data_IF_500940180506
#
_entry.id   IF_500940180506
#
_cell.length_a   1.000
_cell.length_b   1.000
_cell.length_c   1.000
_cell.angle_alpha   90.00
_cell.angle_beta   90.00
_cell.angle_gamma   90.00
#
_symmetry.space_group_name_H-M   'P 1'
#
loop_
_entity.id
_entity.type
_entity.pdbx_description
1 polymer ?
#
# COMPACT_ATOMS: atom_id res chain seq x y z
N UNK A 1 36.59 13.68 38.54
CA UNK A 1 35.59 12.51 39.14
C UNK A 1 34.19 12.61 38.52
N UNK A 2 34.16 12.84 36.97
CA UNK A 2 32.61 12.66 36.88
C UNK A 2 31.54 11.35 37.45
N UNK A 3 30.79 12.44 38.17
CA UNK A 3 29.99 10.95 39.13
C UNK A 3 28.30 11.01 37.82
N UNK A 4 28.56 9.52 37.13
CA UNK A 4 27.81 9.38 36.22
C UNK A 4 26.45 9.14 37.54
N UNK A 5 25.31 9.92 37.20
CA UNK A 5 23.96 10.13 37.81
C UNK A 5 23.56 8.49 38.18
N UNK A 6 23.38 8.13 39.49
CA UNK A 6 23.14 7.01 39.71
C UNK A 6 21.26 6.97 39.37
N UNK A 7 21.10 6.24 38.21
CA UNK A 7 19.57 6.43 37.71
C UNK A 7 18.87 5.65 37.89
N UNK A 8 18.02 5.35 38.80
CA UNK A 8 16.67 4.04 38.60
C UNK A 8 16.25 3.98 37.27
N UNK A 9 15.94 2.44 37.47
CA UNK A 9 15.38 1.94 36.23
C UNK A 9 14.51 2.63 35.34
N UNK A 10 13.52 3.84 36.18
CA UNK A 10 12.20 4.30 35.71
C UNK A 10 13.21 5.27 35.29
N UNK A 11 13.77 6.06 35.60
CA UNK A 11 14.60 7.38 34.85
C UNK A 11 15.59 6.68 33.60
N UNK A 12 15.86 5.66 33.57
CA UNK A 12 16.71 5.16 32.21
C UNK A 12 15.97 4.41 31.42
N UNK A 13 14.47 3.98 31.76
CA UNK A 13 14.00 4.05 30.66
C UNK A 13 13.24 5.36 30.03
N UNK A 14 13.21 6.48 30.84
CA UNK A 14 12.92 7.59 30.18
C UNK A 14 13.86 8.38 29.35
N UNK A 15 15.22 8.12 29.60
CA UNK A 15 16.15 8.58 28.76
C UNK A 15 16.24 7.90 27.50
N UNK A 16 15.79 6.56 27.28
CA UNK A 16 15.87 5.65 26.52
C UNK A 16 14.53 6.38 25.20
N UNK A 17 13.25 6.41 25.94
CA UNK A 17 12.50 7.25 25.06
C UNK A 17 12.87 8.20 24.68
N UNK A 18 13.45 9.27 25.31
CA UNK A 18 14.14 10.31 25.11
C UNK A 18 15.15 10.45 24.31
N UNK A 19 15.74 9.41 23.97
CA UNK A 19 16.90 9.16 23.01
C UNK A 19 16.28 8.95 21.80
N UNK A 20 15.27 7.81 21.38
CA UNK A 20 14.90 7.47 20.56
C UNK A 20 14.32 8.41 19.77
N UNK A 21 13.63 9.61 20.63
CA UNK A 21 12.43 10.42 19.56
C UNK A 21 13.57 11.81 19.49
N UNK A 22 14.89 11.87 19.95
CA UNK A 22 15.74 13.00 19.36
C UNK A 22 16.95 12.32 18.13
N UNK A 23 16.56 10.74 18.29
CA UNK A 23 17.29 9.96 16.84
C UNK A 23 16.04 9.78 15.93
N UNK A 24 15.21 10.44 15.82
CA UNK A 24 14.03 10.16 14.75
C UNK A 24 13.85 11.82 14.27
N UNK A 25 14.28 12.67 15.09
CA UNK A 25 14.52 13.95 14.62
C UNK A 25 15.09 14.30 13.29
N UNK A 26 16.11 13.80 12.36
CA UNK A 26 16.52 14.03 11.54
C UNK A 26 15.77 13.52 10.68
N UNK A 27 15.22 12.91 10.40
CA UNK A 27 14.04 11.70 9.40
C UNK A 27 12.96 12.87 9.55
N UNK A 28 12.04 13.48 10.80
CA UNK A 28 11.29 14.19 10.71
C UNK A 28 11.49 15.21 9.84
N UNK A 29 12.62 16.36 10.00
CA UNK A 29 12.88 17.32 9.33
C UNK A 29 13.28 16.76 7.67
N UNK A 30 14.04 15.23 7.52
CA UNK A 30 14.11 15.49 5.96
C UNK A 30 12.95 15.14 5.14
N UNK A 31 11.79 14.87 5.77
CA UNK A 31 10.35 13.87 5.44
C UNK A 31 9.18 15.11 5.37
N UNK A 32 9.49 16.30 6.01
CA UNK A 32 8.09 17.12 6.34
C UNK A 32 8.14 17.72 4.89
N UNK A 33 6.60 17.78 4.52
CA UNK A 33 5.85 18.31 3.22
C UNK A 33 6.04 17.15 2.16
N UNK A 34 6.17 15.88 2.58
CA UNK A 34 6.87 14.88 1.71
C UNK A 34 5.70 13.85 1.69
N UNK A 35 5.29 13.74 0.56
CA UNK A 35 3.82 12.70 0.49
C UNK A 35 4.05 11.00 0.01
N UNK A 36 3.69 10.14 0.88
CA UNK A 36 4.20 9.06 1.18
C UNK A 36 2.61 8.11 0.71
N UNK A 37 3.20 7.30 -0.37
CA UNK A 37 1.77 6.60 -0.20
C UNK A 37 1.67 4.81 0.00
N UNK A 38 0.59 5.00 1.12
CA UNK A 38 1.11 3.75 1.98
C UNK A 38 -0.14 2.64 1.45
N UNK A 39 0.18 1.45 0.97
CA UNK A 39 -0.70 0.21 0.39
C UNK A 39 -0.93 -0.13 1.82
N UNK A 40 -2.37 -0.45 2.13
CA UNK A 40 -2.30 -1.20 3.62
C UNK A 40 -3.60 -1.89 3.00
N UNK A 41 -3.01 -3.27 3.39
CA UNK A 41 -3.30 -4.78 2.92
C UNK A 41 -2.53 -5.61 3.84
N UNK A 42 -3.44 -7.32 2.93
CA UNK A 42 -3.46 -8.24 3.27
C UNK A 42 -3.54 -8.99 5.32
N UNK A 43 -2.83 -9.32 5.76
CA UNK A 43 -2.96 -9.97 7.36
C UNK A 43 -3.44 -8.91 8.44
N UNK A 44 -2.56 -7.78 7.62
CA UNK A 44 -2.40 -6.62 8.59
C UNK A 44 -4.07 -5.82 8.86
N UNK A 45 -4.81 -6.45 7.86
CA UNK A 45 -6.06 -5.71 7.47
C UNK A 45 -7.18 -6.80 8.67
N UNK A 46 -6.95 -8.15 8.71
CA UNK A 46 -7.84 -9.03 9.65
C UNK A 46 -7.69 -9.15 10.79
N UNK A 47 -6.69 -8.21 11.60
CA UNK A 47 -5.98 -8.33 12.65
C UNK A 47 -6.38 -6.76 13.69
N UNK A 48 -7.69 -6.74 14.19
CA UNK A 48 -7.86 -5.14 15.32
C UNK A 48 -6.65 -4.23 15.67
N UNK A 49 -5.85 -5.07 16.07
CA UNK A 49 -4.73 -4.75 17.16
C UNK A 49 -3.63 -4.02 16.06
N UNK A 50 -3.43 -4.82 14.71
CA UNK A 50 -2.67 -4.12 13.62
C UNK A 50 -2.99 -2.81 12.96
N UNK A 51 -4.63 -3.20 12.82
CA UNK A 51 -5.29 -2.11 12.13
C UNK A 51 -4.87 -0.77 13.12
N UNK A 52 -5.03 -0.73 14.37
CA UNK A 52 -4.93 0.30 15.44
C UNK A 52 -3.51 0.59 15.49
N UNK A 53 -2.73 -0.19 15.64
CA UNK A 53 -1.30 0.19 15.51
C UNK A 53 -0.83 0.99 13.70
N UNK A 54 -1.52 0.54 13.02
CA UNK A 54 -1.21 0.99 11.65
C UNK A 54 -1.50 2.65 11.46
N UNK A 55 -3.09 3.15 12.15
CA UNK A 55 -3.82 3.92 12.57
C UNK A 55 -2.72 4.69 12.88
N UNK A 56 -2.45 4.49 14.40
CA UNK A 56 -1.67 5.03 15.05
C UNK A 56 -0.02 5.91 14.47
N UNK A 57 0.62 4.95 13.84
CA UNK A 57 1.67 5.18 12.41
C UNK A 57 1.22 6.26 11.79
N UNK A 58 0.19 6.23 11.17
CA UNK A 58 -0.20 7.11 10.26
C UNK A 58 -0.49 8.24 10.30
N UNK A 59 -1.74 8.48 11.91
CA UNK A 59 -1.56 10.09 12.70
C UNK A 59 -0.28 10.61 13.21
N UNK A 60 0.58 9.81 13.58
CA UNK A 60 2.04 10.17 13.74
C UNK A 60 2.41 10.85 12.43
N UNK A 61 2.46 10.19 11.05
CA UNK A 61 3.32 10.63 10.31
C UNK A 61 2.65 12.00 9.64
N UNK A 62 1.63 11.98 9.77
CA UNK A 62 0.82 13.62 9.75
C UNK A 62 0.98 14.47 10.87
N UNK A 63 1.31 14.55 12.25
CA UNK A 63 1.82 15.23 12.92
C UNK A 63 2.91 15.84 13.04
N UNK A 64 3.43 14.69 12.43
CA UNK A 64 5.02 15.90 12.08
C UNK A 64 5.78 15.86 10.64
N UNK A 65 4.20 16.38 10.08
CA UNK A 65 4.81 16.75 8.82
C UNK A 65 4.81 16.24 7.31
N UNK A 66 4.64 14.45 7.60
CA UNK A 66 4.83 13.72 6.02
C UNK A 66 3.28 13.94 5.89
N UNK A 67 3.09 13.88 4.45
CA UNK A 67 1.69 13.61 3.83
C UNK A 67 1.57 12.56 3.71
N UNK A 68 0.89 11.35 4.60
CA UNK A 68 0.43 10.15 4.06
C UNK A 68 -1.22 9.85 3.28
N UNK A 69 -0.75 9.30 2.24
CA UNK A 69 -2.03 8.56 1.50
C UNK A 69 -2.16 7.34 1.90
N UNK A 70 -3.75 7.13 2.23
CA UNK A 70 -3.75 5.28 2.81
C UNK A 70 -4.85 4.42 1.33
N UNK A 71 -4.14 3.57 0.43
CA UNK A 71 -4.56 2.94 -0.39
C UNK A 71 -4.98 1.66 0.22
N UNK A 72 -6.05 1.36 0.37
CA UNK A 72 -6.35 -0.03 0.97
C UNK A 72 -6.75 -1.43 -0.17
N UNK A 73 -6.64 -2.80 0.08
CA UNK A 73 -7.52 -3.68 -0.12
C UNK A 73 -8.44 -4.19 0.09
N UNK A 74 -8.80 -5.64 0.49
CA UNK A 74 -9.91 -5.80 0.70
C UNK A 74 -10.40 -7.57 0.65
N UNK A 75 -9.60 -8.10 -0.40
CA UNK A 75 -9.68 -9.50 -0.94
C UNK A 75 -10.55 -10.53 0.01
N UNK A 76 -10.41 -10.54 1.61
CA UNK A 76 -10.99 -11.77 2.77
C UNK A 76 -12.50 -10.88 2.93
N UNK A 77 -12.05 -9.64 2.95
CA UNK A 77 -13.73 -9.53 3.18
C UNK A 77 -14.84 -9.10 1.98
N UNK A 78 -14.21 -9.08 0.98
CA UNK A 78 -14.37 -9.65 -0.32
C UNK A 78 -15.14 -10.86 -0.25
N UNK A 79 -14.56 -11.74 -0.54
CA UNK A 79 -14.86 -13.17 -0.38
C UNK A 79 -15.93 -13.60 0.23
N UNK A 80 -16.15 -13.26 1.85
CA UNK A 80 -16.75 -13.23 2.60
C UNK A 80 -18.00 -12.96 2.64
N UNK A 81 -18.48 -11.37 1.78
CA UNK A 81 -19.50 -11.13 1.55
C UNK A 81 -20.16 -12.01 0.14
N UNK A 82 -19.33 -12.06 -0.81
CA UNK A 82 -20.15 -12.94 -2.15
C UNK A 82 -20.29 -14.28 -1.76
N UNK A 83 -19.42 -14.28 -0.13
CA UNK A 83 -20.34 -16.30 0.16
C UNK A 83 -21.53 -15.73 1.15
N UNK A 84 -21.93 -15.07 1.34
CA UNK A 84 -22.52 -14.84 2.34
C UNK A 84 -23.84 -14.62 1.25
N UNK A 85 -24.16 -14.35 -0.02
CA UNK A 85 -24.50 -13.66 -1.29
C UNK A 85 -24.63 -14.88 -2.17
N UNK A 86 -23.42 -16.39 -2.15
CA UNK A 86 -23.95 -17.46 -3.01
C UNK A 86 -23.38 -17.15 -4.14
N UNK A 87 -22.72 -15.94 -4.27
CA UNK A 87 -21.65 -16.08 -5.68
C UNK A 87 -20.34 -16.69 -5.19
N UNK A 88 -20.55 -17.22 -7.09
CA UNK A 88 -18.94 -18.23 -6.79
C UNK A 88 -18.16 -16.83 -7.43
N UNK A 89 -16.37 -17.06 -6.29
CA UNK A 89 -15.88 -16.16 -6.53
C UNK A 89 -14.86 -16.97 -7.44
N UNK A 90 -14.09 -16.68 -8.35
CA UNK A 90 -12.70 -17.10 -9.25
C UNK A 90 -11.83 -16.16 -9.28
N UNK A 91 -10.70 -16.73 -9.12
CA UNK A 91 -9.35 -16.19 -9.39
C UNK A 91 -8.38 -16.40 -10.35
N UNK A 92 -7.86 -15.67 -11.33
CA UNK A 92 -7.01 -15.57 -12.51
C UNK A 92 -5.85 -14.97 -11.92
N UNK A 93 -4.18 -15.43 -12.03
CA UNK A 93 -3.09 -14.67 -11.65
C UNK A 93 -3.06 -13.84 -10.90
N UNK A 94 -4.23 -14.38 -9.76
CA UNK A 94 -4.14 -13.58 -8.61
C UNK A 94 -4.75 -11.79 -8.80
N UNK A 95 -5.97 -11.75 -10.01
CA UNK A 95 -6.82 -11.23 -10.20
C UNK A 95 -8.03 -11.71 -10.12
N UNK A 96 -9.25 -11.47 -9.23
CA UNK A 96 -10.92 -11.87 -9.25
C UNK A 96 -11.10 -11.96 -10.51
N UNK A 97 -11.61 -12.76 -11.17
CA UNK A 97 -12.63 -12.15 -12.18
C UNK A 97 -13.42 -11.68 -11.73
N UNK A 98 -14.63 -10.72 -12.57
CA UNK A 98 -15.04 -10.08 -12.03
C UNK A 98 -16.43 -9.54 -13.51
N UNK A 99 -17.63 -10.16 -12.72
CA UNK A 99 -18.63 -10.00 -13.85
C UNK A 99 -19.18 -8.73 -13.32
N UNK A 100 -20.52 -8.15 -13.61
CA UNK A 100 -21.05 -6.99 -13.12
C UNK A 100 -21.38 -7.15 -11.80
N UNK A 101 -22.19 -7.94 -11.76
CA UNK A 101 -22.90 -8.16 -10.28
C UNK A 101 -21.49 -8.27 -8.98
N UNK A 102 -20.51 -8.92 -9.41
CA UNK A 102 -19.54 -8.94 -8.82
C UNK A 102 -19.07 -8.00 -8.27
N UNK A 103 -18.79 -6.94 -9.81
CA UNK A 103 -18.14 -5.38 -9.24
C UNK A 103 -19.03 -4.56 -8.50
N UNK A 104 -20.08 -4.39 -8.49
CA UNK A 104 -21.22 -4.03 -7.39
C UNK A 104 -20.86 -3.96 -5.83
N UNK A 105 -20.74 -5.44 -6.02
CA UNK A 105 -20.52 -5.95 -4.39
C UNK A 105 -18.93 -5.57 -3.85
N UNK A 106 -18.22 -5.44 -5.23
CA UNK A 106 -16.62 -5.45 -4.80
C UNK A 106 -16.74 -4.02 -4.13
N UNK A 107 -17.35 -2.93 -5.17
CA UNK A 107 -17.30 -1.43 -4.45
C UNK A 107 -18.15 -1.54 -3.09
N UNK A 108 -19.26 -1.90 -3.22
CA UNK A 108 -19.68 -1.68 -1.94
C UNK A 108 -18.88 -2.21 -0.76
N UNK A 109 -18.42 -3.21 -0.74
CA UNK A 109 -17.64 -3.56 0.44
C UNK A 109 -16.27 -3.08 0.65
N UNK A 110 -15.77 -2.55 -0.57
CA UNK A 110 -14.39 -1.47 -0.79
C UNK A 110 -14.62 -0.60 -0.19
N UNK A 111 -15.69 0.55 -0.54
CA UNK A 111 -15.92 2.01 -0.20
C UNK A 111 -16.98 2.21 0.81
N UNK A 112 -17.47 1.05 1.46
CA UNK A 112 -18.72 1.12 2.02
C UNK A 112 -18.43 0.88 3.23
N UNK A 113 -17.64 -0.36 3.68
CA UNK A 113 -17.17 -0.96 4.55
C UNK A 113 -15.45 -1.02 4.93
N UNK A 114 -14.77 -1.24 4.15
CA UNK A 114 -13.54 -1.14 4.22
C UNK A 114 -12.87 -0.15 4.73
N UNK A 115 -12.84 0.73 3.93
CA UNK A 115 -12.94 2.23 3.65
C UNK A 115 -13.06 3.03 4.60
N UNK A 116 -14.48 3.07 5.35
CA UNK A 116 -14.73 3.58 6.37
C UNK A 116 -14.29 3.20 7.24
N UNK A 117 -14.19 2.05 8.15
CA UNK A 117 -13.43 1.62 8.83
C UNK A 117 -11.91 1.71 9.09
N UNK A 118 -11.02 1.86 8.22
CA UNK A 118 -9.85 2.98 7.88
C UNK A 118 -10.11 3.89 8.50
N UNK A 119 -10.88 4.74 8.24
CA UNK A 119 -11.37 6.10 8.39
C UNK A 119 -11.46 6.29 10.27
N UNK A 120 -12.10 5.15 10.78
CA UNK A 120 -12.83 5.13 11.72
C UNK A 120 -11.85 4.65 12.14
N UNK A 121 -10.97 3.80 12.41
CA UNK A 121 -9.28 3.73 13.13
C UNK A 121 -8.64 4.81 13.04
N UNK A 122 -7.98 5.69 11.85
CA UNK A 122 -7.38 6.65 12.06
C UNK A 122 -8.14 7.80 13.02
N UNK A 123 -9.47 8.39 12.86
CA UNK A 123 -10.17 8.67 13.73
C UNK A 123 -9.99 8.93 15.26
N UNK A 124 -10.28 7.52 15.44
CA UNK A 124 -10.07 6.94 16.86
C UNK A 124 -8.80 7.22 17.45
N UNK A 125 -7.32 7.04 16.59
CA UNK A 125 -6.18 7.36 16.50
C UNK A 125 -5.63 8.90 16.60
N UNK A 126 -7.02 9.85 16.76
CA UNK A 126 -6.42 10.84 17.02
C UNK A 126 -6.67 11.95 15.37
N UNK A 127 -6.39 11.20 14.27
CA UNK A 127 -6.10 11.63 13.52
C UNK A 127 -7.52 12.68 12.86
N UNK A 128 -7.64 13.16 11.42
CA UNK A 128 -8.60 13.45 10.65
C UNK A 128 -8.18 12.29 8.96
N UNK A 129 -9.48 12.05 8.78
CA UNK A 129 -9.53 11.22 7.44
C UNK A 129 -10.54 11.45 6.51
N UNK A 130 -10.46 11.34 5.50
CA UNK A 130 -11.35 11.21 4.64
C UNK A 130 -11.35 10.10 3.59
N UNK A 131 -12.27 9.15 3.51
CA UNK A 131 -12.92 7.69 2.90
C UNK A 131 -13.24 8.16 1.37
N UNK A 132 -12.05 7.70 0.29
CA UNK A 132 -12.97 8.04 -1.18
C UNK A 132 -12.88 7.04 -1.70
N UNK A 133 -13.06 6.55 -2.90
CA UNK A 133 -12.95 5.94 -3.76
C UNK A 133 -12.58 6.70 -5.36
N UNK A 134 -11.80 6.09 -6.42
CA UNK A 134 -11.68 6.98 -7.50
C UNK A 134 -12.93 7.07 -8.35
N UNK A 135 -13.81 7.28 -7.65
CA UNK A 135 -14.97 7.54 -8.59
C UNK A 135 -15.19 9.25 -8.39
N UNK A 136 -14.72 9.74 -6.81
CA UNK A 136 -14.76 10.55 -6.61
C UNK A 136 -13.66 11.59 -7.30
N UNK A 137 -14.56 12.59 -7.59
CA UNK A 137 -13.69 14.23 -8.09
C UNK A 137 -13.25 13.53 -9.32
N UNK A 138 -13.59 12.07 -10.00
CA UNK A 138 -12.66 11.45 -10.91
C UNK A 138 -11.14 11.17 -10.92
N UNK A 139 -11.05 10.74 -9.58
CA UNK A 139 -9.52 10.08 -8.62
C UNK A 139 -8.91 9.67 -9.78
N UNK A 140 -9.16 8.03 -10.19
CA UNK A 140 -9.28 7.10 -11.28
C UNK A 140 -9.86 6.90 -12.38
N UNK A 141 -9.20 7.09 -13.27
CA UNK A 141 -9.67 6.75 -15.19
C UNK A 141 -9.18 5.17 -14.83
N UNK A 142 -9.78 4.58 -15.73
CA UNK A 142 -9.23 3.33 -15.98
C UNK A 142 -9.73 2.53 -16.88
N UNK A 143 -8.93 1.83 -17.63
CA UNK A 143 -9.51 0.96 -18.91
C UNK A 143 -9.60 -0.45 -18.40
N UNK A 144 -10.27 -1.55 -18.85
CA UNK A 144 -10.94 -2.80 -19.21
C UNK A 144 -8.90 -3.40 -19.49
N UNK A 145 -8.57 -4.19 -18.50
CA UNK A 145 -7.45 -5.50 -18.62
C UNK A 145 -8.00 -6.55 -19.58
N UNK A 146 -7.15 -6.46 -20.20
CA UNK A 146 -7.22 -7.15 -21.84
C UNK A 146 -6.06 -8.51 -21.52
N UNK A 147 -6.06 -9.33 -20.98
CA UNK A 147 -4.86 -10.19 -21.07
C UNK A 147 -5.11 -11.39 -21.99
N UNK A 148 -3.95 -11.59 -22.45
CA UNK A 148 -3.72 -12.44 -23.55
C UNK A 148 -3.31 -13.98 -22.66
N UNK A 149 -3.54 -15.45 -22.30
CA UNK A 149 -2.62 -16.36 -22.15
C UNK A 149 -1.96 -17.01 -23.36
N UNK A 150 -1.09 -17.54 -23.76
CA UNK A 150 -0.33 -18.90 -24.94
C UNK A 150 -1.00 -20.18 -24.18
N UNK A 151 -1.88 -20.95 -24.62
CA UNK A 151 -1.85 -21.91 -24.58
C UNK A 151 -0.60 -23.16 -24.74
N UNK A 152 -0.09 -23.37 -24.00
CA UNK A 152 1.17 -24.20 -24.09
C UNK A 152 0.97 -25.19 -25.41
N UNK A 153 0.38 -26.06 -25.03
CA UNK A 153 -0.22 -27.19 -26.06
C UNK A 153 -0.63 -26.65 -27.77
N UNK A 154 -1.23 -25.82 -27.66
CA UNK A 154 -1.14 -24.57 -28.80
C UNK A 154 -0.78 -23.07 -29.27
N UNK A 155 -0.32 -22.94 -30.01
CA UNK A 155 0.39 -21.34 -30.64
C UNK A 155 -1.21 -20.36 -30.51
N UNK A 156 -2.35 -20.92 -29.98
CA UNK A 156 -3.02 -20.23 -29.77
C UNK A 156 -3.37 -19.20 -28.74
N UNK A 157 -3.45 -17.74 -28.70
CA UNK A 157 -3.86 -16.59 -27.60
C UNK A 157 -5.32 -16.67 -27.37
N UNK A 158 -5.49 -17.16 -26.18
CA UNK A 158 -6.64 -16.79 -25.84
C UNK A 158 -7.12 -15.56 -24.90
N UNK A 159 -7.40 -14.59 -25.49
CA UNK A 159 -8.02 -13.50 -24.64
C UNK A 159 -8.53 -14.31 -23.12
N UNK A 160 -8.02 -13.70 -22.12
CA UNK A 160 -8.90 -13.91 -21.13
C UNK A 160 -9.64 -12.23 -20.37
N UNK A 161 -11.18 -12.65 -20.47
CA UNK A 161 -12.27 -11.59 -19.81
C UNK A 161 -11.72 -12.12 -18.66
N UNK A 162 -11.86 -10.83 -18.00
CA UNK A 162 -11.32 -10.68 -16.48
C UNK A 162 -12.70 -9.92 -16.47
N UNK A 163 -13.50 -9.82 -17.11
CA UNK A 163 -14.64 -8.90 -16.76
C UNK A 163 -14.51 -7.47 -16.43
N UNK A 164 -14.93 -6.87 -15.19
CA UNK A 164 -15.02 -5.20 -14.73
C UNK A 164 -13.45 -4.99 -14.11
N UNK A 165 -12.57 -6.06 -14.38
CA UNK A 165 -10.78 -5.44 -14.07
C UNK A 165 -10.50 -5.04 -14.78
N UNK A 166 -10.21 -3.71 -14.25
CA UNK A 166 -9.48 -2.31 -14.71
C UNK A 166 -7.94 -1.82 -14.24
N UNK A 167 -6.66 -1.58 -14.92
CA UNK A 167 -5.93 -0.86 -14.71
C UNK A 167 -5.96 0.47 -14.65
N UNK A 168 -5.29 1.57 -13.87
CA UNK A 168 -5.20 2.77 -14.07
C UNK A 168 -4.83 3.55 -15.22
N UNK A 169 -5.90 4.63 -16.23
CA UNK A 169 -5.22 5.34 -17.38
C UNK A 169 -4.93 7.09 -16.73
N UNK A 170 -5.17 7.58 -15.58
CA UNK A 170 -5.23 8.37 -15.69
C UNK A 170 -5.30 8.89 -14.26
N UNK A 171 -4.38 9.50 -13.59
CA UNK A 171 -4.89 9.86 -11.71
C UNK A 171 -4.94 11.28 -11.68
N UNK A 172 -6.38 11.82 -11.18
CA UNK A 172 -6.47 13.10 -10.89
C UNK A 172 -5.97 13.83 -9.47
N UNK A 173 -5.10 14.64 -9.72
CA UNK A 173 -4.25 14.72 -8.72
C UNK A 173 -4.87 16.12 -7.57
N UNK A 174 -5.93 16.49 -8.32
CA UNK A 174 -6.42 17.72 -7.70
C UNK A 174 -7.13 18.07 -6.25
N UNK A 175 -7.49 16.62 -6.04
CA UNK A 175 -8.34 16.22 -4.99
C UNK A 175 -7.22 15.85 -3.31
N UNK A 176 -5.95 15.64 -3.91
CA UNK A 176 -4.83 15.76 -3.11
C UNK A 176 -4.01 16.64 -3.06
N UNK A 177 -4.03 17.76 -4.10
CA UNK A 177 -3.34 19.10 -3.74
C UNK A 177 -4.33 19.90 -3.16
N UNK A 178 -6.02 19.56 -2.78
CA UNK A 178 -6.89 20.39 -2.18
C UNK A 178 -6.26 19.77 -0.54
N UNK A 179 -6.16 18.68 -0.25
CA UNK A 179 -5.99 18.31 1.13
C UNK A 179 -4.32 18.40 1.63
N UNK A 180 -3.61 19.04 0.87
CA UNK A 180 -2.08 18.79 1.12
C UNK A 180 -1.77 19.56 1.92
N UNK A 181 -2.75 20.58 1.91
CA UNK A 181 -1.87 21.69 3.25
C UNK A 181 -3.07 21.65 4.40
N UNK A 182 -3.48 20.99 4.67
CA UNK A 182 -4.96 20.23 5.67
C UNK A 182 -4.26 19.51 6.78
N UNK A 183 -4.96 18.85 7.99
CA UNK A 183 -4.58 17.50 8.81
C UNK A 183 -5.21 16.01 8.38
N UNK A 184 -6.53 16.38 7.12
CA UNK A 184 -6.78 15.51 6.68
C UNK A 184 -6.09 14.22 5.51
N UNK A 185 -6.25 13.31 6.39
CA UNK A 185 -5.49 11.42 5.80
C UNK A 185 -6.41 11.11 4.78
N UNK A 186 -5.93 11.12 3.19
CA UNK A 186 -6.68 10.25 2.11
C UNK A 186 -6.73 8.88 2.54
N UNK A 187 -7.98 8.14 2.35
CA UNK A 187 -7.96 6.84 2.41
C UNK A 187 -9.12 6.54 0.66
N UNK A 188 -8.27 5.92 0.32
CA UNK A 188 -8.42 5.31 -1.01
C UNK A 188 -8.95 3.59 -1.54
N UNK A 189 -10.36 3.65 -1.71
CA UNK A 189 -10.65 2.41 -2.44
C UNK A 189 -10.07 2.05 -3.91
N UNK A 190 -9.59 1.51 -4.12
CA UNK A 190 -8.83 0.93 -5.42
C UNK A 190 -10.19 0.53 -6.63
N UNK A 191 -11.34 1.53 -6.93
CA UNK A 191 -12.45 1.23 -7.56
C UNK A 191 -11.92 2.34 -8.71
N UNK A 192 -12.01 2.27 -9.90
CA UNK A 192 -11.76 3.10 -11.32
C UNK A 192 -13.16 3.53 -12.24
N UNK A 193 -13.27 4.65 -12.92
CA UNK A 193 -13.84 4.60 -14.29
C UNK A 193 -13.86 4.49 -15.43
N UNK A 194 -14.09 4.03 -16.05
CA UNK A 194 -14.06 3.78 -17.54
C UNK A 194 -14.21 5.19 -18.42
N UNK A 195 -13.93 5.18 -19.61
CA UNK A 195 -14.74 5.97 -20.78
C UNK A 195 -16.06 5.71 -21.13
N UNK A 196 -16.50 4.38 -20.65
CA UNK A 196 -17.44 3.78 -20.75
C UNK A 196 -18.47 3.97 -19.62
N UNK A 197 -18.05 5.08 -18.70
CA UNK A 197 -18.99 5.01 -17.66
C UNK A 197 -19.19 3.95 -16.37
N UNK A 198 -18.26 2.79 -17.37
CA UNK A 198 -18.43 1.74 -16.34
C UNK A 198 -17.21 1.69 -14.80
N UNK A 199 -17.51 0.94 -13.87
CA UNK A 199 -16.97 0.88 -12.88
C UNK A 199 -16.03 -0.76 -13.00
N UNK A 200 -14.72 0.15 -12.51
CA UNK A 200 -13.92 -1.42 -12.81
C UNK A 200 -13.17 -1.52 -11.40
N UNK A 201 -12.90 -2.85 -10.95
CA UNK A 201 -12.06 -3.33 -9.86
C UNK A 201 -10.11 -3.02 -9.87
N UNK A 202 -9.66 -2.63 -8.90
CA UNK A 202 -8.33 -2.46 -9.96
C UNK A 202 -7.68 -2.82 -8.29
N UNK A 203 -6.26 -3.92 -8.79
CA UNK A 203 -5.63 -4.33 -7.53
C UNK A 203 -4.81 -2.65 -7.13
N UNK A 204 -4.87 -3.76 -5.32
CA UNK A 204 -4.52 -2.30 -4.68
C UNK A 204 -2.98 -2.12 -4.73
N UNK A 205 -2.19 -2.71 -5.13
CA UNK A 205 -0.83 -2.55 -5.41
C UNK A 205 -1.31 -1.69 -6.19
N UNK A 206 -1.19 -1.67 -7.58
CA UNK A 206 -1.53 -1.28 -8.87
C UNK A 206 -1.90 0.35 -9.09
N UNK A 207 -3.41 0.61 -7.96
CA UNK A 207 -3.76 1.80 -7.62
C UNK A 207 -2.59 2.26 -6.71
N UNK A 208 -1.80 1.80 -6.09
CA UNK A 208 -1.15 2.61 -4.77
C UNK A 208 0.29 3.19 -5.48
N UNK A 209 0.79 2.47 -6.53
CA UNK A 209 1.70 2.62 -7.55
C UNK A 209 1.56 4.09 -8.74
N UNK A 210 0.37 3.65 -9.26
CA UNK A 210 -0.21 4.72 -9.77
C UNK A 210 0.00 6.16 -9.59
N UNK A 211 -0.95 5.74 -7.97
CA UNK A 211 -0.95 7.39 -7.28
C UNK A 211 -0.20 8.15 -6.75
N UNK A 212 0.89 7.16 -6.30
CA UNK A 212 2.32 7.48 -5.67
C UNK A 212 3.10 8.17 -7.39
N UNK A 213 3.01 7.77 -8.18
CA UNK A 213 3.59 7.71 -9.74
C UNK A 213 3.24 9.43 -10.05
N UNK A 214 1.81 9.33 -10.03
CA UNK A 214 1.55 10.73 -10.59
C UNK A 214 1.29 12.03 -9.73
N UNK A 215 1.99 11.49 -8.05
CA UNK A 215 2.17 12.42 -7.29
C UNK A 215 3.81 12.94 -7.12
N UNK A 216 4.61 12.25 -7.89
CA UNK A 216 6.01 12.37 -7.73
C UNK A 216 6.61 11.67 -6.14
N UNK A 217 6.06 11.12 -5.67
CA UNK A 217 5.93 10.71 -4.19
C UNK A 217 6.94 10.54 -3.82
N UNK A 218 7.38 10.91 -2.63
CA UNK A 218 8.85 10.57 -1.92
C UNK A 218 9.11 9.29 -1.21
N UNK A 219 7.63 8.52 -1.09
CA UNK A 219 7.76 6.91 -1.20
C UNK A 219 6.40 6.19 -1.68
N UNK A 220 6.42 5.13 -2.22
CA UNK A 220 6.05 3.70 -2.36
C UNK A 220 6.12 2.72 -0.90
N UNK A 221 4.83 2.78 0.16
CA UNK A 221 5.33 1.62 1.09
C UNK A 221 4.20 0.53 0.99
N UNK A 222 4.83 -0.46 0.34
CA UNK A 222 3.91 -1.64 0.44
C UNK A 222 3.90 -2.48 1.30
N UNK A 223 2.78 -2.87 2.29
CA UNK A 223 2.30 -3.54 3.50
C UNK A 223 2.22 -5.22 2.95
N UNK A 224 2.59 -5.58 3.20
CA UNK A 224 2.41 -7.51 2.47
C UNK A 224 2.64 -8.68 3.96
N UNK A 225 2.34 -9.79 3.75
CA UNK A 225 2.23 -10.59 4.88
C UNK A 225 3.82 -11.27 5.00
N UNK A 226 4.80 -10.80 3.90
CA UNK A 226 6.01 -11.59 3.81
C UNK A 226 7.29 -10.29 4.30
N UNK A 227 8.27 -10.73 4.52
CA UNK A 227 9.41 -9.65 5.06
C UNK A 227 9.79 -9.00 4.25
N UNK A 228 9.71 -9.17 3.23
CA UNK A 228 10.09 -8.02 1.97
C UNK A 228 11.20 -9.46 1.04
N UNK A 229 11.76 -8.71 0.39
CA UNK A 229 12.24 -9.40 -0.95
C UNK A 229 13.29 -10.45 -0.60
N UNK A 230 13.32 -11.81 -0.69
CA UNK A 230 14.41 -12.86 0.01
C UNK A 230 15.06 -13.11 -1.10
N UNK A 231 16.13 -13.48 -0.80
CA UNK A 231 17.01 -13.91 -1.90
C UNK A 231 17.06 -15.58 -1.77
N UNK A 232 18.25 -16.23 -2.72
CA UNK A 232 18.11 -17.84 -3.01
C UNK A 232 18.01 -18.09 -1.51
N UNK A 233 19.33 -17.80 -0.38
CA UNK A 233 19.21 -18.70 0.80
C UNK A 233 18.09 -18.11 1.58
N UNK A 234 17.07 -17.13 1.36
CA UNK A 234 15.82 -17.02 1.93
C UNK A 234 16.19 -16.01 2.94
N UNK A 235 17.23 -15.29 2.58
CA UNK A 235 18.05 -14.17 3.48
C UNK A 235 17.20 -12.32 3.27
N UNK A 236 16.62 -11.87 4.07
CA UNK A 236 15.99 -10.46 3.43
C UNK A 236 17.29 -9.70 2.65
N UNK A 237 16.83 -8.91 1.82
CA UNK A 237 17.55 -8.23 1.08
C UNK A 237 16.92 -6.64 1.75
N UNK A 238 17.76 -6.18 2.34
CA UNK A 238 17.42 -5.15 2.88
C UNK A 238 17.27 -3.58 1.92
N UNK A 239 18.23 -3.74 1.02
CA UNK A 239 18.24 -2.32 -0.42
C UNK A 239 18.90 -3.35 -1.18
N UNK A 240 17.63 -3.07 -2.43
CA UNK A 240 17.67 -3.45 -3.67
C UNK A 240 17.70 -2.37 -4.82
N UNK A 241 18.37 -2.75 -6.24
CA UNK A 241 18.17 -1.58 -7.49
C UNK A 241 17.48 -2.34 -8.32
N UNK A 242 16.62 -1.22 -9.32
CA UNK A 242 16.40 -2.26 -10.44
C UNK A 242 16.54 -3.25 -10.95
N UNK A 243 17.86 -2.92 -11.88
CA UNK A 243 18.11 -4.31 -12.47
C UNK A 243 19.14 -5.36 -11.76
N UNK A 244 19.05 -5.43 -10.32
CA UNK A 244 19.42 -7.12 -9.62
C UNK A 244 17.53 -6.93 -9.71
N UNK A 245 16.62 -6.60 -9.41
CA UNK A 245 15.24 -6.74 -9.07
C UNK A 245 14.74 -7.68 -11.04
N UNK A 246 15.25 -7.17 -11.94
CA UNK A 246 15.19 -7.99 -13.17
C UNK A 246 15.59 -9.18 -13.28
N UNK A 247 17.22 -8.90 -12.73
CA UNK A 247 17.79 -10.37 -12.90
C UNK A 247 17.52 -11.54 -11.66
N UNK A 248 16.44 -11.20 -10.51
CA UNK A 248 16.08 -12.10 -9.57
C UNK A 248 14.34 -12.54 -10.24
N UNK A 249 13.64 -11.44 -11.12
CA UNK A 249 12.72 -12.42 -11.58
C UNK A 249 13.13 -13.13 -12.42
N UNK A 250 14.01 -12.71 -13.81
CA UNK A 250 14.70 -13.53 -14.56
C UNK A 250 15.18 -15.18 -13.82
N UNK A 251 16.10 -15.58 -12.84
CA UNK A 251 16.09 -16.40 -12.58
C UNK A 251 15.59 -17.04 -11.56
N UNK A 252 14.12 -16.97 -11.15
CA UNK A 252 13.23 -17.46 -10.73
C UNK A 252 13.31 -16.92 -8.97
N UNK A 253 13.99 -16.37 -8.66
CA UNK A 253 14.24 -15.94 -7.19
C UNK A 253 13.10 -15.17 -6.80
N UNK A 254 12.64 -14.10 -7.42
CA UNK A 254 11.39 -13.22 -6.91
C UNK A 254 10.14 -14.16 -7.73
N UNK A 255 9.47 -14.60 -7.35
CA UNK A 255 7.90 -15.30 -7.72
C UNK A 255 6.89 -15.12 -7.10
N UNK A 256 5.81 -15.69 -8.04
CA UNK A 256 4.19 -15.91 -7.72
C UNK A 256 4.02 -14.52 -7.00
N UNK A 257 2.95 -13.80 -6.19
CA UNK A 257 2.66 -12.51 -6.25
C UNK A 257 3.53 -11.78 -5.54
N UNK A 258 4.91 -11.83 -5.60
CA UNK A 258 6.02 -11.10 -5.93
C UNK A 258 6.56 -10.35 -6.29
N UNK A 259 5.97 -11.11 -8.05
CA UNK A 259 6.43 -10.34 -9.23
C UNK A 259 5.65 -8.85 -9.27
N UNK A 260 4.09 -9.15 -9.14
CA UNK A 260 3.47 -7.45 -9.53
C UNK A 260 3.75 -6.82 -9.16
N UNK A 261 4.06 -6.53 -7.23
CA UNK A 261 4.46 -6.21 -6.74
C UNK A 261 5.95 -5.69 -6.71
N UNK A 262 6.79 -6.24 -7.00
CA UNK A 262 8.15 -6.26 -7.77
C UNK A 262 8.20 -4.50 -8.65
N UNK A 263 7.18 -5.25 -9.67
CA UNK A 263 6.73 -5.07 -11.09
C UNK A 263 6.59 -2.93 -10.73
N UNK A 264 5.44 -3.55 -9.94
CA UNK A 264 4.26 -1.78 -9.41
C UNK A 264 5.61 -0.85 -8.70
N UNK A 265 6.17 -1.43 -7.81
CA UNK A 265 7.44 -0.74 -7.22
C UNK A 265 8.54 0.14 -7.95
N UNK A 266 8.88 -0.98 -9.26
CA UNK A 266 9.90 -0.31 -10.43
C UNK A 266 8.95 0.49 -11.60
N UNK A 267 7.99 0.66 -11.59
CA UNK A 267 7.28 1.21 -12.66
C UNK A 267 6.98 2.36 -11.70
N UNK A 268 6.94 2.83 -10.47
CA UNK A 268 6.78 4.02 -9.78
C UNK A 268 8.15 4.74 -9.76
N UNK A 269 9.08 3.93 -9.11
CA UNK A 269 10.44 4.14 -9.48
C UNK A 269 10.97 5.15 -10.66
N UNK A 270 10.68 4.16 -11.55
CA UNK A 270 10.88 5.11 -12.98
C UNK A 270 9.79 6.02 -13.27
N UNK A 271 8.84 6.56 -12.23
CA UNK A 271 7.96 7.73 -12.46
C UNK A 271 8.66 8.71 -11.65
N UNK A 272 10.18 8.61 -11.51
CA UNK A 272 10.48 9.41 -9.77
C UNK A 272 10.11 9.26 -8.90
N UNK A 273 8.82 8.70 -8.34
CA UNK A 273 8.83 7.79 -6.70
C UNK A 273 10.47 8.01 -6.29
N UNK A 274 11.02 8.18 -5.56
CA UNK A 274 12.67 8.22 -4.77
C UNK A 274 13.00 6.85 -4.16
N UNK A 275 11.65 6.17 -3.54
CA UNK A 275 12.44 4.79 -3.00
C UNK A 275 10.59 4.34 -3.35
N UNK A 276 10.66 2.99 -2.88
CA UNK A 276 9.49 1.96 -2.78
C UNK A 276 9.94 0.66 -2.11
N UNK A 277 9.22 0.53 -0.97
CA UNK A 277 9.34 0.15 0.46
C UNK A 277 8.53 -1.24 0.52
N UNK A 278 8.84 -2.53 0.77
CA UNK A 278 7.97 -3.90 0.76
C UNK A 278 8.03 -3.82 2.01
N UNK A 279 7.15 -4.28 2.85
CA UNK A 279 7.64 -4.27 4.37
C UNK A 279 6.59 -5.40 5.16
N UNK A 280 6.54 -6.03 6.36
CA UNK A 280 5.59 -6.82 7.00
C UNK A 280 4.75 -6.45 7.86
N UNK A 281 3.71 -5.82 7.18
CA UNK A 281 2.49 -5.31 8.05
C UNK A 281 1.96 -6.00 8.98
N UNK A 282 2.50 -6.98 9.46
CA UNK A 282 2.37 -8.08 10.59
C UNK A 282 2.98 -7.50 11.87
N UNK A 283 3.57 -6.53 11.66
CA UNK A 283 4.93 -6.50 13.09
C UNK A 283 4.82 -4.68 12.89
N UNK A 284 4.44 -4.71 14.24
CA UNK A 284 3.71 -3.57 14.75
C UNK A 284 4.27 -2.20 14.85
N UNK A 285 4.09 -1.15 14.22
CA UNK A 285 4.90 0.13 14.61
C UNK A 285 5.73 -0.08 13.05
N UNK A 286 5.53 -1.31 11.99
CA UNK A 286 6.71 -1.18 10.85
C UNK A 286 6.61 0.20 9.94
N UNK A 287 5.68 0.75 9.43
CA UNK A 287 5.92 1.95 9.16
C UNK A 287 7.17 2.90 10.10
N UNK A 288 6.83 3.20 11.10
CA UNK A 288 7.80 4.16 12.13
C UNK A 288 9.25 3.39 12.47
N UNK A 289 9.42 1.90 12.65
CA UNK A 289 10.58 1.48 12.21
C UNK A 289 11.31 1.79 10.87
N UNK A 290 10.42 1.42 9.89
CA UNK A 290 11.15 1.48 8.75
C UNK A 290 11.45 3.49 8.02
N UNK A 291 10.64 4.31 8.46
CA UNK A 291 11.25 5.61 8.15
C UNK A 291 11.95 6.31 9.22
N UNK A 292 11.82 5.79 10.44
CA UNK A 292 12.58 6.69 11.41
C UNK A 292 14.16 6.16 11.98
N UNK A 293 14.68 5.17 11.56
CA UNK A 293 15.49 3.97 11.73
C UNK A 293 16.64 3.78 10.38
N UNK A 294 17.61 3.64 11.19
CA UNK A 294 18.56 3.50 9.80
C UNK A 294 18.68 2.40 9.13
N UNK A 295 18.23 0.61 10.09
CA UNK A 295 17.84 -0.09 9.78
C UNK A 295 16.64 -0.62 9.76
N UNK A 296 16.40 -0.22 8.25
CA UNK A 296 14.78 -0.80 7.79
C UNK A 296 14.49 -2.13 8.46
N UNK A 297 13.44 -2.55 8.12
CA UNK A 297 12.49 -3.37 8.36
C UNK A 297 12.40 -4.62 7.19
N UNK A 298 12.21 -4.08 6.14
CA UNK A 298 11.86 -4.69 5.16
C UNK A 298 13.15 -4.41 4.04
N UNK A 299 12.67 -4.75 2.68
CA UNK A 299 13.52 -4.15 1.12
C UNK A 299 12.83 -2.88 1.11
N UNK A 300 14.05 -1.88 0.72
CA UNK A 300 13.94 -0.91 -0.17
C UNK A 300 14.28 -0.76 -1.00
N UNK A 301 13.25 -0.49 -2.53
CA UNK A 301 13.84 -0.69 -3.57
C UNK A 301 14.30 0.84 -4.19
N UNK A 302 15.46 0.84 -4.95
CA UNK A 302 15.80 2.23 -5.58
C UNK A 302 16.09 1.82 -6.93
#
# INVERSE_FOLDING_TARGET
>A
MDKKPILNEDITKLLEKSRILSEALPYMKKFNGETFVIKFGGAAMGDEELAKNFARDVVLLKQVGINPIVVHGGGPQIGQMLERLKIKSEFVDGLRVTDKETVEIVEMVLCGRINKWIVQNIIEAGGTAIGLSGKDAGLIKAKRIRKTKKDPDSNIEKILDLGFVGEPTYINPDIFVALEETDIIPVIAPIGVGEDGETYNINADTAAGAIAASLVAQKLIMLTDVAGVLDKDKKLISKINQPKVKKMIADGTISGGMIPKAETCMKALNSNVEAAHILNGKIPHVLLLEIFTEHGSGTMMV
#
